data_IF_862531587807
#
_entry.id   IF_862531587807
#
_cell.length_a   1.000
_cell.length_b   1.000
_cell.length_c   1.000
_cell.angle_alpha   90.00
_cell.angle_beta   90.00
_cell.angle_gamma   90.00
#
_symmetry.space_group_name_H-M   'P 1'
#
loop_
_entity.id
_entity.type
_entity.pdbx_description
1 polymer ?
#
# COMPACT_ATOMS: atom_id res chain seq x y z
N UNK A 1 -0.60 -9.20 -6.53
CA UNK A 1 -0.12 -8.03 -6.02
C UNK A 1 -1.24 -7.07 -5.00
N UNK A 2 -0.85 -6.42 -4.23
CA UNK A 2 -1.38 -5.71 -3.17
C UNK A 2 -1.66 -4.06 -3.50
N UNK A 3 -2.59 -3.03 -3.03
CA UNK A 3 -2.56 -2.02 -3.01
C UNK A 3 -2.86 -1.55 -1.63
N UNK A 4 -1.51 -0.62 -0.78
CA UNK A 4 -2.56 0.11 0.40
C UNK A 4 -1.87 1.45 0.11
N UNK A 5 -2.77 2.31 0.64
CA UNK A 5 -2.59 3.54 0.59
C UNK A 5 -2.64 3.91 2.32
N UNK A 6 -1.46 4.84 2.78
CA UNK A 6 -1.24 5.63 3.94
C UNK A 6 -0.24 6.75 3.50
N UNK A 7 0.94 7.04 4.41
CA UNK A 7 1.78 8.06 4.41
C UNK A 7 2.94 7.49 3.83
N UNK A 8 4.31 7.91 3.21
CA UNK A 8 5.63 7.55 3.07
C UNK A 8 5.87 6.51 4.11
N UNK A 9 5.71 7.25 5.28
CA UNK A 9 6.81 7.05 6.36
C UNK A 9 5.64 5.61 6.96
N UNK A 10 4.52 5.46 6.62
CA UNK A 10 4.24 4.49 7.03
C UNK A 10 3.87 3.06 6.11
N UNK A 11 4.26 3.35 4.99
CA UNK A 11 4.60 2.56 4.17
C UNK A 11 6.08 2.37 4.45
N UNK A 12 6.78 2.89 4.62
CA UNK A 12 8.41 2.37 4.78
C UNK A 12 8.33 1.37 5.76
N UNK A 13 7.83 1.86 7.03
CA UNK A 13 7.87 0.91 8.32
C UNK A 13 7.02 -0.55 7.95
N UNK A 14 5.82 -0.12 6.72
CA UNK A 14 5.24 -2.01 6.68
C UNK A 14 5.73 -2.62 6.06
N UNK A 15 6.93 -2.67 5.00
CA UNK A 15 7.65 -2.49 4.14
C UNK A 15 8.66 -3.73 4.80
N UNK A 16 8.91 -2.60 5.52
CA UNK A 16 10.07 -3.62 7.04
C UNK A 16 10.09 -4.93 7.40
N UNK A 17 8.72 -4.72 7.70
CA UNK A 17 7.90 -5.55 8.45
C UNK A 17 7.44 -6.61 7.65
N UNK A 18 7.35 -6.79 6.27
CA UNK A 18 6.87 -7.55 5.29
C UNK A 18 8.41 -8.44 5.49
N UNK A 19 9.45 -7.55 5.08
CA UNK A 19 10.72 -8.18 5.20
C UNK A 19 11.12 -9.50 6.13
N UNK A 20 10.29 -8.96 7.60
CA UNK A 20 10.40 -9.74 8.42
C UNK A 20 9.64 -10.93 8.88
N UNK A 21 8.38 -11.01 8.43
CA UNK A 21 7.28 -11.27 8.89
C UNK A 21 6.52 -11.65 7.25
N UNK A 22 6.83 -12.30 6.23
CA UNK A 22 6.66 -12.40 5.11
C UNK A 22 4.94 -12.94 4.60
N UNK A 23 4.50 -14.07 5.74
CA UNK A 23 3.72 -14.48 5.88
C UNK A 23 2.67 -13.80 6.73
N UNK A 24 2.47 -12.61 6.86
CA UNK A 24 1.56 -11.20 7.55
C UNK A 24 0.30 -11.04 6.39
N UNK A 25 -0.89 -11.16 7.82
CA UNK A 25 -1.91 -10.86 7.16
C UNK A 25 -2.15 -9.86 6.75
N UNK A 26 -2.93 -9.66 5.73
CA UNK A 26 -3.16 -8.47 5.28
C UNK A 26 -4.71 -7.90 5.05
N UNK A 27 -5.33 -7.87 5.49
CA UNK A 27 -6.75 -7.55 5.84
C UNK A 27 -6.53 -6.07 6.21
N UNK A 28 -6.24 -5.07 5.98
CA UNK A 28 -6.31 -3.69 6.24
C UNK A 28 -7.57 -2.59 5.30
N UNK A 29 -8.54 -1.89 6.04
CA UNK A 29 -9.18 -1.21 5.30
C UNK A 29 -8.57 -0.05 4.31
N UNK A 30 -7.34 0.10 4.80
CA UNK A 30 -6.25 0.74 3.67
C UNK A 30 -5.84 0.45 2.41
N UNK A 31 -6.01 -1.02 2.61
CA UNK A 31 -5.60 -1.96 1.27
C UNK A 31 -6.29 -3.16 0.70
N UNK A 32 -5.83 -3.76 -0.55
CA UNK A 32 -6.48 -5.01 -0.95
C UNK A 32 -5.22 -6.00 -1.74
N UNK A 33 -5.11 -7.16 -1.06
CA UNK A 33 -4.38 -8.27 -1.49
C UNK A 33 -5.56 -8.88 -2.88
N UNK A 34 -4.73 -8.81 -4.23
CA UNK A 34 -5.34 -9.63 -5.09
C UNK A 34 -4.32 -10.34 -5.48
N UNK A 35 -5.34 -11.56 -6.12
CA UNK A 35 -4.85 -12.61 -6.56
C UNK A 35 -5.30 -12.29 -8.37
N UNK A 36 -4.18 -13.10 -9.02
CA UNK A 36 -4.05 -12.67 -10.74
C UNK A 36 -5.23 -12.94 -11.47
N UNK A 37 -5.70 -11.78 -12.19
CA UNK A 37 -6.69 -11.77 -13.19
C UNK A 37 -7.93 -11.23 -12.16
N UNK A 38 -7.63 -10.43 -10.94
CA UNK A 38 -8.70 -10.39 -9.91
C UNK A 38 -8.66 -8.80 -10.17
N UNK A 39 -9.81 -8.33 -9.43
CA UNK A 39 -10.41 -6.33 -9.42
C UNK A 39 -10.79 -6.33 -8.00
N UNK A 40 -10.62 -4.84 -7.68
CA UNK A 40 -11.51 -4.84 -7.06
C UNK A 40 -11.45 -2.93 -6.49
N UNK A 41 -11.99 -2.58 -6.10
CA UNK A 41 -12.41 -1.24 -5.47
C UNK A 41 -12.17 -0.44 -4.15
N UNK A 42 -11.56 0.47 -4.05
CA UNK A 42 -11.21 0.80 -2.57
C UNK A 42 -11.76 2.46 -2.96
N UNK A 43 -13.10 3.10 -1.99
CA UNK A 43 -13.29 4.14 -1.82
C UNK A 43 -12.45 4.59 -1.14
N UNK A 44 -12.05 6.07 -0.53
CA UNK A 44 -11.37 6.76 0.08
C UNK A 44 -11.58 7.88 0.56
N UNK A 45 -11.89 8.46 1.41
CA UNK A 45 -12.11 9.81 1.88
C UNK A 45 -11.10 10.44 2.54
N UNK A 46 -10.29 11.47 1.94
CA UNK A 46 -9.15 11.95 2.64
C UNK A 46 -9.53 13.20 3.47
N UNK A 47 -9.21 12.90 5.11
CA UNK A 47 -9.80 13.60 6.55
C UNK A 47 -8.60 14.98 6.31
N UNK A 48 -7.67 15.31 5.55
CA UNK A 48 -6.35 15.97 6.01
C UNK A 48 -5.74 15.91 4.76
N UNK A 49 -4.77 17.23 4.69
CA UNK A 49 -4.11 17.97 3.22
C UNK A 49 -3.12 17.08 4.07
N UNK A 50 -1.61 16.50 2.50
CA UNK A 50 -0.86 16.24 2.95
C UNK A 50 -0.37 15.32 1.84
N UNK A 51 0.91 14.71 1.94
CA UNK A 51 1.60 13.67 1.31
C UNK A 51 1.15 12.08 1.02
N UNK A 52 0.68 11.41 0.90
CA UNK A 52 0.66 9.90 0.96
C UNK A 52 0.87 9.02 -0.20
N UNK A 53 1.34 8.08 -0.25
CA UNK A 53 1.57 6.78 -1.46
C UNK A 53 0.38 5.85 -1.14
N UNK A 54 0.25 5.14 -2.07
CA UNK A 54 0.12 3.99 -2.70
C UNK A 54 1.07 3.00 -3.13
N UNK A 55 1.21 1.73 -2.79
CA UNK A 55 2.13 1.38 -2.86
C UNK A 55 1.93 -0.45 -3.47
N UNK A 56 2.71 -1.75 -3.37
CA UNK A 56 2.65 -2.84 -3.13
C UNK A 56 3.82 -3.33 -2.46
N UNK A 57 3.90 -3.57 -1.08
CA UNK A 57 4.69 -3.84 -0.09
C UNK A 57 5.50 -5.47 0.14
N UNK A 58 4.43 -5.98 -1.05
CA UNK A 58 5.37 -7.56 -1.41
C UNK A 58 6.80 -7.24 -1.89
N UNK A 59 7.25 -7.68 -0.88
CA UNK A 59 9.05 -7.67 -1.46
C UNK A 59 9.49 -7.28 -2.49
N UNK A 60 10.25 -6.37 -2.73
CA UNK A 60 10.35 -6.30 -4.59
C UNK A 60 9.89 -5.61 -5.40
N UNK A 61 8.46 -5.45 -4.90
CA UNK A 61 7.87 -5.16 -5.91
C UNK A 61 7.59 -3.10 -5.89
N UNK A 62 7.55 -2.77 -4.85
CA UNK A 62 7.89 -1.45 -4.08
C UNK A 62 9.14 -1.07 -5.04
N UNK A 63 10.22 -1.25 -4.58
CA UNK A 63 11.44 -0.89 -5.58
C UNK A 63 11.50 -1.14 -7.28
N UNK A 64 10.58 -2.65 -7.73
CA UNK A 64 10.69 -2.14 -9.03
C UNK A 64 9.85 -1.13 -9.90
N UNK A 65 8.99 -0.34 -8.61
CA UNK A 65 8.35 1.10 -9.30
C UNK A 65 6.64 0.41 -8.82
N UNK A 66 6.43 -0.28 -8.52
CA UNK A 66 4.78 -0.62 -7.95
C UNK A 66 4.89 0.47 -6.87
N UNK A 67 4.59 1.87 -7.19
CA UNK A 67 4.30 2.76 -6.21
C UNK A 67 3.52 3.98 -6.91
N UNK A 68 2.79 5.27 -6.24
CA UNK A 68 2.93 6.19 -6.43
C UNK A 68 2.75 7.60 -5.47
N UNK A 69 2.68 8.59 -5.85
CA UNK A 69 2.53 9.65 -4.88
C UNK A 69 1.53 10.25 -4.77
N UNK A 70 0.18 10.22 -3.91
CA UNK A 70 -0.83 11.03 -3.76
C UNK A 70 -0.74 12.90 -2.83
N UNK A 71 -0.57 13.88 -3.64
CA UNK A 71 -0.53 15.17 -2.75
C UNK A 71 -2.63 15.61 -2.73
N UNK A 72 -2.86 15.44 -1.54
CA UNK A 72 -3.99 16.45 -0.96
C UNK A 72 -4.17 17.35 -0.78
N UNK A 73 -4.68 18.53 -1.18
CA UNK A 73 -4.36 19.76 -0.88
C UNK A 73 -5.60 20.56 -0.37
#
# INVERSE_FOLDING_TARGET
HEFVLASVEDNNKHAELMKKYPDMEHDDPNGKSLAPNKTADIVWRFTRAGEFEFACLIPGHREAGMHGVINVK
#
